data_IF_797132572800
#
_entry.id   IF_797132572800
#
_cell.length_a   1.000
_cell.length_b   1.000
_cell.length_c   1.000
_cell.angle_alpha   90.00
_cell.angle_beta   90.00
_cell.angle_gamma   90.00
#
_symmetry.space_group_name_H-M   'P 1'
#
loop_
_entity.id
_entity.type
_entity.pdbx_description
1 polymer ?
#
# COMPACT_ATOMS: atom_id res chain seq x y z
N UNK A 1 19.64 -53.64 -52.66
CA UNK A 1 19.36 -52.47 -52.32
C UNK A 1 20.05 -51.71 -53.71
N UNK A 2 19.72 -51.16 -54.94
CA UNK A 2 20.12 -50.13 -55.80
C UNK A 2 21.18 -48.99 -55.27
N UNK A 3 22.18 -48.73 -55.29
CA UNK A 3 23.36 -47.57 -54.99
C UNK A 3 22.32 -46.29 -55.69
N UNK A 4 21.55 -46.38 -56.64
CA UNK A 4 20.28 -45.36 -56.79
C UNK A 4 19.62 -44.87 -56.00
N UNK A 5 18.67 -46.34 -55.03
CA UNK A 5 17.80 -46.01 -54.14
C UNK A 5 18.65 -45.12 -52.83
N UNK A 6 19.77 -45.67 -52.76
CA UNK A 6 20.12 -45.59 -51.20
C UNK A 6 20.56 -43.91 -51.35
N UNK A 7 21.28 -43.32 -52.37
CA UNK A 7 21.02 -41.58 -52.75
C UNK A 7 20.05 -41.28 -52.59
N UNK A 8 18.85 -41.74 -53.26
CA UNK A 8 17.56 -41.20 -53.05
C UNK A 8 17.09 -41.06 -51.60
N UNK A 9 16.92 -42.26 -51.01
CA UNK A 9 16.49 -41.97 -49.31
C UNK A 9 17.48 -41.37 -48.48
N UNK A 10 19.21 -41.03 -48.49
CA UNK A 10 20.01 -40.33 -48.01
C UNK A 10 19.39 -38.43 -48.23
N UNK A 11 18.87 -38.65 -49.70
CA UNK A 11 18.97 -36.87 -49.88
C UNK A 11 17.79 -36.98 -49.04
N UNK A 12 16.66 -37.79 -49.54
CA UNK A 12 14.87 -37.75 -48.42
C UNK A 12 15.18 -37.20 -47.37
N UNK A 13 16.23 -37.53 -46.44
CA UNK A 13 16.02 -37.65 -45.11
C UNK A 13 17.70 -36.31 -45.01
N UNK A 14 18.13 -36.10 -45.49
CA UNK A 14 19.14 -34.96 -45.47
C UNK A 14 18.15 -33.69 -45.84
N UNK A 15 16.91 -33.38 -46.77
CA UNK A 15 15.92 -32.84 -47.24
C UNK A 15 14.98 -32.60 -45.93
N UNK A 16 14.16 -33.19 -45.12
CA UNK A 16 13.89 -33.34 -43.81
C UNK A 16 14.60 -32.87 -42.85
N UNK A 17 15.65 -33.25 -42.60
CA UNK A 17 16.68 -32.90 -41.54
C UNK A 17 16.50 -31.19 -41.83
N UNK A 18 16.69 -30.83 -42.84
CA UNK A 18 16.61 -29.39 -42.98
C UNK A 18 15.81 -28.65 -42.68
N UNK A 19 14.51 -29.20 -42.55
CA UNK A 19 13.42 -28.27 -42.53
C UNK A 19 13.21 -28.25 -41.10
N UNK A 20 13.58 -29.48 -40.57
CA UNK A 20 13.48 -29.13 -39.18
C UNK A 20 14.77 -28.40 -38.26
N UNK A 21 15.75 -27.95 -38.65
CA UNK A 21 16.19 -27.23 -38.57
C UNK A 21 15.60 -25.76 -38.32
N UNK A 22 15.34 -25.95 -39.65
CA UNK A 22 14.56 -24.14 -40.45
C UNK A 22 13.35 -23.55 -39.09
N UNK A 23 12.53 -25.09 -38.59
CA UNK A 23 11.50 -24.80 -38.25
C UNK A 23 11.99 -24.32 -36.47
N UNK A 24 12.79 -24.92 -36.07
CA UNK A 24 13.82 -25.31 -34.87
C UNK A 24 13.88 -23.45 -34.58
N UNK A 25 14.60 -22.74 -36.23
CA UNK A 25 15.88 -21.74 -35.83
C UNK A 25 14.31 -20.54 -35.73
N UNK A 26 13.07 -20.88 -36.92
CA UNK A 26 12.13 -19.62 -36.87
C UNK A 26 11.51 -19.82 -34.99
N UNK A 27 11.36 -21.22 -34.41
CA UNK A 27 10.85 -20.52 -33.41
C UNK A 27 11.45 -20.35 -32.20
N UNK A 28 12.76 -20.62 -32.22
CA UNK A 28 13.85 -20.10 -31.67
C UNK A 28 13.87 -18.39 -31.53
N UNK A 29 14.06 -17.86 -32.94
CA UNK A 29 13.71 -16.22 -33.32
C UNK A 29 12.65 -16.00 -32.74
N UNK A 30 11.72 -16.67 -32.93
CA UNK A 30 10.17 -16.18 -32.22
C UNK A 30 10.20 -15.73 -30.86
N UNK A 31 10.69 -17.02 -30.26
CA UNK A 31 10.97 -16.75 -28.91
C UNK A 31 11.72 -16.00 -28.30
N UNK A 32 12.34 -15.13 -29.13
CA UNK A 32 13.62 -14.51 -28.55
C UNK A 32 13.10 -13.41 -29.01
N UNK A 33 12.30 -12.60 -30.16
CA UNK A 33 11.83 -11.87 -30.41
C UNK A 33 10.21 -11.43 -29.44
N UNK A 34 9.83 -12.37 -28.96
CA UNK A 34 8.62 -11.89 -27.77
C UNK A 34 9.66 -11.95 -26.46
N UNK A 35 10.48 -12.58 -26.53
CA UNK A 35 11.19 -12.01 -24.96
C UNK A 35 11.63 -10.45 -24.73
N UNK A 36 12.07 -10.05 -26.32
CA UNK A 36 13.17 -9.00 -26.39
C UNK A 36 11.62 -7.47 -26.52
N UNK A 37 10.66 -8.35 -27.01
CA UNK A 37 9.36 -7.46 -27.06
C UNK A 37 8.37 -7.03 -25.53
N UNK A 38 8.16 -7.92 -25.05
CA UNK A 38 7.94 -8.05 -23.59
C UNK A 38 9.11 -7.13 -22.90
N UNK A 39 10.44 -7.53 -23.07
CA UNK A 39 11.21 -6.69 -21.85
C UNK A 39 11.13 -4.93 -22.17
N UNK A 40 10.62 -4.67 -23.70
CA UNK A 40 10.71 -3.20 -23.85
C UNK A 40 9.24 -2.65 -23.73
N UNK A 41 8.31 -3.13 -24.09
CA UNK A 41 6.87 -3.00 -24.08
C UNK A 41 6.38 -3.23 -22.82
N UNK A 42 6.58 -4.44 -22.46
CA UNK A 42 6.38 -4.91 -21.01
C UNK A 42 6.29 -3.80 -19.87
N UNK A 43 7.04 -3.42 -19.71
CA UNK A 43 7.27 -1.82 -18.63
C UNK A 43 5.87 -0.88 -18.77
N UNK A 44 6.03 -0.53 -20.19
CA UNK A 44 5.13 0.23 -20.44
C UNK A 44 3.25 0.16 -20.23
N UNK A 45 3.15 -0.91 -21.01
CA UNK A 45 2.08 -1.99 -20.89
C UNK A 45 1.75 -2.04 -19.45
N UNK A 46 2.51 -2.57 -18.24
CA UNK A 46 2.37 -2.57 -16.94
C UNK A 46 2.54 -1.20 -16.17
N UNK A 47 2.88 -0.62 -16.23
CA UNK A 47 2.71 0.87 -16.01
C UNK A 47 1.27 1.26 -16.14
N UNK A 48 1.12 1.48 -17.31
CA UNK A 48 -0.35 2.28 -18.12
C UNK A 48 -1.29 1.43 -17.47
N UNK A 49 -1.22 -0.05 -17.30
CA UNK A 49 -2.30 -1.04 -16.46
C UNK A 49 -2.66 -0.46 -14.99
N UNK A 50 -1.27 -0.50 -14.76
CA UNK A 50 -1.15 -0.12 -12.89
C UNK A 50 -1.54 1.26 -12.59
N UNK A 51 -1.18 2.31 -13.39
CA UNK A 51 -1.66 3.76 -13.17
C UNK A 51 -3.20 3.76 -13.82
N UNK A 52 -4.10 2.90 -14.58
CA UNK A 52 -5.03 2.92 -14.27
C UNK A 52 -5.97 2.07 -13.64
N UNK A 53 -4.99 1.44 -13.17
CA UNK A 53 -6.27 0.67 -12.24
C UNK A 53 -6.00 1.60 -10.28
N UNK A 54 -5.14 2.35 -10.32
CA UNK A 54 -4.94 3.37 -9.23
C UNK A 54 -5.65 4.43 -9.58
N UNK A 55 -5.68 5.05 -10.49
CA UNK A 55 -5.99 6.29 -10.94
C UNK A 55 -7.94 6.65 -10.18
N UNK A 56 -8.10 7.12 -9.08
CA UNK A 56 -9.57 8.12 -8.85
C UNK A 56 -9.72 8.21 -10.02
N UNK A 57 -11.65 7.68 -9.92
CA UNK A 57 -12.29 8.51 -11.39
C UNK A 57 -13.32 8.11 -11.03
N UNK A 58 -14.73 8.79 -11.32
CA UNK A 58 -15.81 8.42 -11.20
C UNK A 58 -16.05 7.10 -11.09
N UNK A 59 -16.70 6.33 -10.35
CA UNK A 59 -17.31 4.69 -10.54
C UNK A 59 -16.17 3.40 -10.97
N UNK A 60 -14.50 4.11 -10.62
CA UNK A 60 -13.74 2.99 -10.56
C UNK A 60 -13.68 2.45 -9.44
N UNK A 61 -13.54 0.59 -9.38
CA UNK A 61 -12.88 -0.14 -7.97
C UNK A 61 -12.07 0.54 -7.39
N UNK A 62 -11.20 1.91 -8.13
CA UNK A 62 -10.37 2.24 -6.93
C UNK A 62 -11.25 3.29 -6.02
N UNK A 63 -12.10 4.23 -7.12
CA UNK A 63 -12.70 5.04 -6.14
C UNK A 63 -13.82 4.31 -4.71
N UNK A 64 -14.31 3.60 -5.52
CA UNK A 64 -15.53 2.59 -4.87
C UNK A 64 -14.14 2.18 -3.06
N UNK A 65 -12.79 1.32 -3.25
CA UNK A 65 -12.37 1.50 -1.92
C UNK A 65 -11.76 2.31 -1.71
N UNK A 66 -11.31 3.64 -2.43
CA UNK A 66 -10.79 4.62 -1.43
C UNK A 66 -11.83 5.35 -0.58
N UNK A 67 -13.33 5.48 -0.91
CA UNK A 67 -14.24 5.74 -0.69
C UNK A 67 -15.10 5.12 0.86
N UNK A 68 -14.87 3.83 0.68
CA UNK A 68 -14.87 2.71 1.77
C UNK A 68 -13.67 1.47 1.73
N UNK A 69 -12.60 2.24 2.75
CA UNK A 69 -11.48 1.15 3.09
C UNK A 69 -11.60 0.03 3.54
N UNK A 70 -11.32 -0.76 3.12
CA UNK A 70 -11.64 -2.41 4.12
C UNK A 70 -10.32 -2.37 5.12
N UNK A 71 -10.50 -1.79 5.64
CA UNK A 71 -9.21 -1.64 6.43
C UNK A 71 -9.93 -0.91 7.93
N UNK A 72 -9.78 -1.73 9.10
CA UNK A 72 -10.18 -1.49 10.31
C UNK A 72 -9.03 -0.52 10.94
N UNK A 73 -9.24 1.11 11.18
CA UNK A 73 -7.97 1.30 11.70
C UNK A 73 -8.27 1.43 13.34
N UNK A 74 -6.84 0.92 14.05
CA UNK A 74 -7.22 1.07 15.15
C UNK A 74 -5.80 1.59 15.63
N UNK A 75 -5.85 2.72 17.04
CA UNK A 75 -4.70 3.07 17.49
C UNK A 75 -5.05 3.55 18.84
N UNK A 76 -3.93 3.42 19.46
CA UNK A 76 -3.83 3.88 21.04
C UNK A 76 -2.98 5.09 21.19
N UNK A 77 -3.39 5.80 22.06
CA UNK A 77 -2.63 6.80 23.09
C UNK A 77 -2.01 6.10 23.83
N UNK A 78 -1.11 6.78 24.64
CA UNK A 78 -0.29 6.87 25.80
C UNK A 78 0.00 8.22 26.09
N UNK A 79 -0.15 8.73 27.46
CA UNK A 79 0.00 9.55 28.10
C UNK A 79 1.03 9.48 29.17
N UNK A 80 1.88 10.63 29.37
CA UNK A 80 3.33 10.06 30.34
C UNK A 80 2.66 11.17 31.63
N UNK A 81 2.80 10.56 32.33
CA UNK A 81 2.44 10.79 33.78
C UNK A 81 4.05 11.77 34.16
N UNK A 82 3.70 12.75 34.63
CA UNK A 82 4.73 13.76 35.75
C UNK A 82 4.67 12.97 36.59
N UNK A 83 5.82 12.73 37.21
CA UNK A 83 6.43 12.02 38.54
C UNK A 83 7.04 12.68 39.59
N UNK A 84 7.73 14.22 39.29
CA UNK A 84 8.54 15.03 40.32
C UNK A 84 7.52 16.37 39.88
N UNK A 85 6.56 16.49 39.71
CA UNK A 85 6.40 18.01 39.27
C UNK A 85 6.38 19.45 40.39
N UNK A 86 6.73 18.82 41.70
CA UNK A 86 6.89 20.30 42.91
C UNK A 86 8.36 20.77 42.61
N UNK A 87 9.23 19.48 42.45
CA UNK A 87 10.74 19.54 42.06
C UNK A 87 10.85 20.54 40.81
N UNK A 88 10.33 20.20 39.59
CA UNK A 88 9.96 21.31 38.37
C UNK A 88 9.69 22.57 39.02
N UNK A 89 8.60 22.71 39.72
CA UNK A 89 8.21 24.17 40.14
C UNK A 89 9.31 24.98 40.37
N UNK A 90 9.83 23.92 41.73
CA UNK A 90 10.81 24.73 42.68
C UNK A 90 11.96 25.01 41.98
N UNK A 91 12.93 24.13 40.97
CA UNK A 91 13.91 24.91 40.06
C UNK A 91 13.71 24.20 38.68
N UNK A 92 12.83 24.83 37.87
CA UNK A 92 12.51 24.49 36.38
C UNK A 92 13.51 24.46 35.43
N UNK A 93 14.72 25.35 36.13
CA UNK A 93 16.36 24.97 35.24
C UNK A 93 17.19 24.08 35.59
N UNK A 94 17.13 23.33 36.69
CA UNK A 94 17.86 22.38 36.86
C UNK A 94 17.59 21.05 37.00
N UNK A 95 16.06 21.14 36.91
CA UNK A 95 15.20 19.48 37.71
C UNK A 95 15.10 19.18 36.19
N UNK A 96 15.07 17.82 35.84
CA UNK A 96 14.88 17.59 34.65
C UNK A 96 13.50 16.70 35.17
N UNK A 97 12.31 16.63 33.68
CA UNK A 97 11.08 16.16 34.44
C UNK A 97 10.98 14.47 34.09
N UNK A 98 10.69 14.09 35.24
CA UNK A 98 10.46 12.46 35.13
C UNK A 98 9.14 12.47 34.99
N UNK A 99 9.33 11.25 33.59
CA UNK A 99 8.02 10.96 33.08
C UNK A 99 7.93 9.07 33.26
N UNK A 100 6.39 9.07 33.62
CA UNK A 100 6.03 7.80 33.65
C UNK A 100 5.23 7.03 32.22
N UNK A 101 5.16 6.27 31.43
CA UNK A 101 4.44 6.44 30.70
C UNK A 101 2.80 5.40 31.65
N UNK A 102 1.52 6.20 31.17
CA UNK A 102 0.35 4.77 31.30
C UNK A 102 0.03 3.74 30.53
N UNK A 103 -0.90 3.13 30.64
CA UNK A 103 -1.67 2.55 30.28
C UNK A 103 -2.05 2.68 28.70
N UNK A 104 -2.09 2.00 27.73
CA UNK A 104 -2.69 1.86 26.36
C UNK A 104 -4.41 2.28 26.39
N UNK A 105 -4.57 3.80 25.72
CA UNK A 105 -6.07 4.33 25.89
C UNK A 105 -6.70 3.70 24.29
N UNK A 106 -7.17 2.31 24.10
CA UNK A 106 -6.53 2.03 22.49
C UNK A 106 -8.47 1.84 22.41
N UNK A 107 -8.63 2.69 20.72
CA UNK A 107 -9.95 3.57 19.57
C UNK A 107 -9.98 2.54 18.58
N UNK A 108 -10.82 2.44 18.12
CA UNK A 108 -11.20 2.42 16.81
C UNK A 108 -11.77 3.42 16.36
N UNK A 109 -10.85 4.00 14.87
CA UNK A 109 -11.00 5.05 14.46
C UNK A 109 -12.54 4.73 12.66
N UNK A 110 -13.40 5.28 13.03
CA UNK A 110 -14.16 5.20 11.81
C UNK A 110 -13.69 6.40 10.91
N UNK A 111 -13.12 6.68 9.42
CA UNK A 111 -13.16 8.12 8.86
C UNK A 111 -14.30 7.58 7.54
N UNK A 112 -15.32 8.12 7.26
CA UNK A 112 -16.19 8.44 6.72
C UNK A 112 -16.07 9.92 5.86
N UNK A 113 -15.62 9.52 4.33
CA UNK A 113 -16.11 10.91 3.37
C UNK A 113 -17.23 11.09 2.80
N UNK A 114 -17.36 12.40 3.29
CA UNK A 114 -18.81 13.30 2.91
C UNK A 114 -18.35 14.55 1.95
N UNK A 115 -19.36 14.90 1.11
CA UNK A 115 -19.58 15.97 0.62
C UNK A 115 -18.60 15.79 -0.91
N UNK A 116 -18.59 14.82 -1.15
CA UNK A 116 -17.68 14.02 -2.57
C UNK A 116 -18.00 14.72 -3.88
N UNK A 117 -17.50 15.91 -4.43
CA UNK A 117 -17.56 16.70 -5.26
C UNK A 117 -16.48 16.35 -6.29
N UNK A 118 -16.45 16.09 -7.35
CA UNK A 118 -15.91 16.12 -9.09
C UNK A 118 -15.62 16.97 -9.32
N UNK A 119 -14.59 18.09 -10.00
CA UNK A 119 -14.20 18.80 -10.82
C UNK A 119 -14.76 18.26 -12.40
N UNK A 120 -15.11 19.80 -12.51
CA UNK A 120 -15.91 19.62 -14.20
C UNK A 120 -15.08 18.49 -14.71
N UNK A 121 -14.01 18.37 -14.75
CA UNK A 121 -12.52 17.49 -15.82
C UNK A 121 -12.43 16.49 -15.30
N UNK A 122 -12.86 15.97 -14.65
CA UNK A 122 -13.03 15.02 -13.55
C UNK A 122 -11.30 14.76 -12.83
N UNK A 123 -10.48 15.35 -13.32
CA UNK A 123 -9.46 15.28 -12.69
C UNK A 123 -8.89 15.36 -11.00
N UNK A 124 -10.16 16.07 -10.42
CA UNK A 124 -9.90 16.25 -9.11
C UNK A 124 -11.14 16.34 -8.11
N UNK A 125 -11.16 15.62 -6.96
CA UNK A 125 -12.15 15.33 -6.16
C UNK A 125 -11.95 16.84 -4.71
N UNK A 126 -12.79 16.80 -4.16
CA UNK A 126 -13.04 17.87 -3.25
C UNK A 126 -13.89 17.26 -2.16
N UNK A 127 -13.43 16.82 -0.95
CA UNK A 127 -14.18 15.96 -0.01
C UNK A 127 -13.99 16.50 1.50
N UNK A 128 -14.89 16.45 2.50
CA UNK A 128 -14.59 16.31 3.92
C UNK A 128 -14.73 14.95 4.68
N UNK A 129 -13.79 14.89 5.68
CA UNK A 129 -13.53 13.76 6.35
C UNK A 129 -14.02 14.02 8.11
N UNK A 130 -15.04 12.84 7.82
CA UNK A 130 -15.70 12.79 9.62
C UNK A 130 -14.57 11.35 10.21
N UNK A 131 -14.67 11.59 11.30
CA UNK A 131 -13.55 10.98 11.91
C UNK A 131 -14.69 10.63 13.34
N UNK A 132 -14.55 9.85 13.80
CA UNK A 132 -15.14 9.06 14.74
C UNK A 132 -14.19 8.21 16.15
N UNK A 133 -13.87 8.22 16.84
CA UNK A 133 -13.32 7.80 17.67
C UNK A 133 -14.54 6.85 18.64
N UNK A 134 -13.65 5.95 18.91
CA UNK A 134 -15.30 4.55 20.08
C UNK A 134 -13.83 3.95 20.63
N UNK A 135 -14.12 3.86 21.77
CA UNK A 135 -13.60 2.60 22.41
C UNK A 135 -13.11 1.35 21.75
N UNK A 136 -12.06 0.45 21.67
CA UNK A 136 -11.91 -0.45 20.89
C UNK A 136 -12.25 -1.74 21.89
N UNK A 137 -13.34 -2.65 20.95
CA UNK A 137 -13.89 -3.56 21.90
C UNK A 137 -13.53 -4.45 22.73
N UNK A 138 -11.98 -5.04 22.47
CA UNK A 138 -11.45 -6.14 23.28
C UNK A 138 -9.73 -5.14 23.38
N UNK A 139 -9.47 -4.32 23.34
CA UNK A 139 -8.31 -3.32 23.65
C UNK A 139 -8.32 -2.57 24.51
N UNK A 140 -9.37 -2.05 24.76
CA UNK A 140 -9.84 -1.00 25.62
C UNK A 140 -9.86 -1.58 27.03
N UNK A 141 -9.27 -1.00 27.87
CA UNK A 141 -9.35 -1.13 28.89
C UNK A 141 -10.54 0.20 30.05
N UNK A 142 -11.45 -0.87 30.38
CA UNK A 142 -12.81 0.72 31.01
C UNK A 142 -12.23 1.08 32.45
N UNK A 143 -11.35 0.69 32.78
CA UNK A 143 -10.70 0.94 34.46
C UNK A 143 -10.11 2.22 33.79
N UNK A 144 -9.93 2.30 32.80
CA UNK A 144 -8.66 3.66 32.21
C UNK A 144 -9.23 4.66 31.88
N UNK A 145 -10.78 5.07 32.04
CA UNK A 145 -11.79 5.92 31.87
C UNK A 145 -11.49 6.97 33.60
N UNK A 146 -11.15 6.47 33.96
CA UNK A 146 -10.95 6.98 35.99
C UNK A 146 -9.26 6.87 35.88
N UNK A 147 -8.72 6.72 35.11
CA UNK A 147 -7.41 6.76 35.26
C UNK A 147 -6.50 8.09 35.65
N UNK A 148 -5.86 8.63 36.52
CA UNK A 148 -5.58 10.25 37.14
C UNK A 148 -4.16 9.99 37.10
N UNK A 149 -3.93 11.53 36.86
CA UNK A 149 -2.04 11.67 36.98
C UNK A 149 -2.11 12.93 36.87
N UNK A 150 -0.47 13.87 36.99
CA UNK A 150 -0.05 14.67 36.80
C UNK A 150 0.60 14.90 35.24
N UNK A 151 -0.20 16.12 34.60
CA UNK A 151 0.12 16.88 33.08
C UNK A 151 0.22 18.24 33.22
N UNK A 152 0.93 18.45 31.77
CA UNK A 152 1.15 19.88 31.71
C UNK A 152 0.10 20.79 31.59
N UNK A 153 -0.63 21.93 32.37
CA UNK A 153 -1.46 22.54 31.78
C UNK A 153 -1.58 23.03 30.50
N UNK A 154 -1.84 22.55 29.52
CA UNK A 154 -2.01 22.53 28.04
C UNK A 154 -2.06 24.62 27.55
N UNK A 155 -3.40 24.77 28.22
CA UNK A 155 -3.62 26.08 28.67
C UNK A 155 -3.00 27.23 28.92
N UNK A 156 -2.09 27.02 29.58
CA UNK A 156 -0.79 28.15 30.15
C UNK A 156 0.50 27.95 29.36
N UNK A 157 0.64 26.52 28.90
CA UNK A 157 1.49 26.24 27.94
C UNK A 157 1.60 27.25 26.28
N UNK A 158 0.48 27.46 25.95
CA UNK A 158 0.72 28.03 24.35
C UNK A 158 0.23 29.80 24.77
N UNK A 159 -0.19 30.05 25.48
CA UNK A 159 -0.64 31.75 26.08
C UNK A 159 0.51 31.87 27.38
#
# INVERSE_FOLDING_TARGET
MSSSDYNRYASSNQGKRRIKLIVVEFWLSLLLYLLLFSLFFGKKVIQRNTFNAVNLKPDSDCFKKWYNPPINNIGSCHLFNITNPIEIVNDPTSIAINLKETRAYSYSLSATKQDIQWSDDNKSISYSIHRLFTHHPTRFDPSSVHDTGVFIDLVRAIF
#
